data_IF_771141227120
#
_entry.id   IF_771141227120
#
_cell.length_a   1.000
_cell.length_b   1.000
_cell.length_c   1.000
_cell.angle_alpha   90.00
_cell.angle_beta   90.00
_cell.angle_gamma   90.00
#
_symmetry.space_group_name_H-M   'P 1'
#
loop_
_entity.id
_entity.type
_entity.pdbx_description
1 polymer ?
#
# COMPACT_ATOMS: atom_id res chain seq x y z
N UNK A 1 -10.90 -16.54 -11.46
CA UNK A 1 -9.90 -16.35 -10.40
C UNK A 1 -9.51 -15.38 -10.53
N UNK A 2 -8.82 -13.98 -9.35
CA UNK A 2 -9.03 -12.98 -9.54
C UNK A 2 -6.97 -12.83 -9.40
N UNK A 3 -6.62 -13.64 -10.92
CA UNK A 3 -4.89 -12.93 -11.30
C UNK A 3 -4.09 -12.78 -9.69
N UNK A 4 -3.27 -13.76 -8.94
CA UNK A 4 -2.28 -12.80 -7.90
C UNK A 4 -1.54 -11.95 -8.94
N UNK A 5 -1.22 -11.03 -7.28
CA UNK A 5 -0.54 -9.60 -8.19
C UNK A 5 0.81 -10.12 -8.66
N UNK A 6 1.63 -10.17 -9.91
CA UNK A 6 2.85 -10.41 -9.92
C UNK A 6 3.66 -10.01 -8.95
N UNK A 7 4.97 -10.51 -8.66
CA UNK A 7 5.71 -9.56 -7.96
C UNK A 7 6.34 -8.38 -7.85
N UNK A 8 6.71 -7.97 -9.49
CA UNK A 8 6.51 -6.62 -9.28
C UNK A 8 5.44 -5.79 -9.71
N UNK A 9 4.11 -6.35 -9.67
CA UNK A 9 3.16 -5.66 -9.76
C UNK A 9 2.68 -5.25 -7.74
N UNK A 10 3.05 -5.79 -7.03
CA UNK A 10 3.25 -5.64 -5.62
C UNK A 10 4.46 -4.61 -4.89
N UNK A 11 5.82 -4.82 -5.93
CA UNK A 11 6.73 -3.89 -5.50
C UNK A 11 5.91 -2.67 -6.13
N UNK A 12 5.88 -2.35 -7.10
CA UNK A 12 5.39 -1.36 -7.42
C UNK A 12 4.11 -0.24 -6.78
N UNK A 13 3.42 -1.35 -6.63
CA UNK A 13 1.90 -1.03 -5.39
C UNK A 13 2.44 -0.64 -4.68
N UNK A 14 3.60 -1.25 -3.35
CA UNK A 14 4.33 -1.04 -2.02
C UNK A 14 5.11 0.50 -2.56
N UNK A 15 5.55 0.82 -3.37
CA UNK A 15 6.62 2.08 -3.93
C UNK A 15 5.27 3.23 -3.73
N UNK A 16 4.37 2.38 -4.58
CA UNK A 16 3.17 3.71 -5.01
C UNK A 16 2.50 4.50 -3.62
N UNK A 17 2.40 3.30 -2.22
CA UNK A 17 1.62 3.41 -1.13
C UNK A 17 2.75 4.73 -0.64
N UNK A 18 4.44 3.98 -0.04
CA UNK A 18 4.88 4.62 -0.03
C UNK A 18 5.06 6.03 -0.29
N UNK A 19 5.01 6.60 -1.49
CA UNK A 19 4.97 8.14 -2.33
C UNK A 19 4.35 8.42 -1.80
N UNK A 20 3.33 8.06 -1.89
CA UNK A 20 1.67 8.62 -1.39
C UNK A 20 1.63 9.20 -0.10
N UNK A 21 1.77 7.96 1.22
CA UNK A 21 1.81 8.25 2.37
C UNK A 21 3.09 9.79 2.84
N UNK A 22 4.22 9.60 2.38
CA UNK A 22 5.73 10.29 2.76
C UNK A 22 4.86 12.18 1.90
N UNK A 23 4.39 11.93 0.33
CA UNK A 23 3.65 12.85 -0.19
C UNK A 23 2.68 14.07 0.96
N UNK A 24 1.59 12.92 1.14
CA UNK A 24 0.53 13.62 1.85
C UNK A 24 0.25 13.22 3.58
N UNK A 25 1.70 12.78 3.75
CA UNK A 25 1.45 12.58 5.46
C UNK A 25 0.49 11.48 5.54
N UNK A 26 0.16 11.51 6.36
CA UNK A 26 -1.23 10.44 7.65
C UNK A 26 -1.98 10.07 6.05
N UNK A 27 -2.32 8.84 5.71
CA UNK A 27 -3.26 8.56 4.62
C UNK A 27 -4.03 7.19 5.32
N UNK A 28 -5.51 7.48 5.00
CA UNK A 28 -6.82 6.25 5.72
C UNK A 28 -6.56 4.83 4.49
N UNK A 29 -7.14 4.08 4.47
CA UNK A 29 -7.21 2.84 3.72
C UNK A 29 -8.17 3.36 2.34
N UNK A 30 -9.49 3.78 2.83
CA UNK A 30 -9.78 4.54 1.91
C UNK A 30 -9.79 5.61 0.74
N UNK A 31 -8.51 6.24 1.59
CA UNK A 31 -7.66 7.02 0.51
C UNK A 31 -6.66 6.13 -0.55
N UNK A 32 -5.81 5.34 0.52
CA UNK A 32 -5.09 4.47 -0.53
C UNK A 32 -5.51 3.27 -1.46
N UNK A 33 -6.62 3.17 -1.11
CA UNK A 33 -7.30 2.32 -2.61
C UNK A 33 -8.12 3.50 -3.53
N UNK A 34 -8.11 4.54 -3.68
CA UNK A 34 -8.84 5.65 -4.42
C UNK A 34 -7.08 5.68 -5.08
N UNK A 35 -6.18 6.36 -3.88
CA UNK A 35 -5.10 6.63 -5.08
C UNK A 35 -4.23 5.70 -5.85
N UNK A 36 -4.63 4.39 -5.48
CA UNK A 36 -3.70 3.44 -6.17
C UNK A 36 -4.42 2.60 -7.11
N UNK A 37 -6.01 2.63 -6.86
CA UNK A 37 -6.97 1.73 -7.57
C UNK A 37 -6.97 0.15 -7.43
N UNK A 38 -5.91 -0.35 -6.30
CA UNK A 38 -5.68 -1.37 -5.68
C UNK A 38 -7.30 -1.99 -5.15
N UNK A 39 -7.66 -3.31 -4.54
CA UNK A 39 -8.44 -3.51 -4.17
C UNK A 39 -8.02 -3.65 -2.55
N UNK A 40 -8.98 -3.28 -1.40
CA UNK A 40 -8.85 -3.82 -0.08
C UNK A 40 -8.16 -5.03 0.49
N UNK A 41 -7.81 -5.97 0.13
CA UNK A 41 -7.01 -6.93 0.28
C UNK A 41 -5.08 -6.54 -0.20
N UNK A 42 -5.32 -6.58 -1.43
CA UNK A 42 -3.90 -6.04 -1.53
C UNK A 42 -3.31 -4.69 -1.50
N UNK A 43 -4.10 -3.66 -0.79
CA UNK A 43 -3.57 -2.81 -0.25
C UNK A 43 -3.09 -2.75 1.22
N UNK A 44 -4.03 -3.56 2.25
CA UNK A 44 -3.60 -3.69 3.37
C UNK A 44 -2.32 -5.31 3.40
N UNK A 45 -2.26 -6.07 2.24
CA UNK A 45 -1.11 -7.12 2.05
C UNK A 45 0.07 -6.11 1.75
N UNK A 46 0.24 -5.15 0.99
CA UNK A 46 0.81 -4.26 1.27
C UNK A 46 1.66 -3.65 2.24
N UNK A 47 0.72 -2.85 2.41
CA UNK A 47 0.73 -2.02 3.94
C UNK A 47 1.39 -2.63 5.28
N UNK A 48 1.34 -4.31 5.12
CA UNK A 48 1.80 -4.68 6.53
C UNK A 48 2.88 -4.92 6.03
N UNK A 49 3.38 -5.36 4.67
CA UNK A 49 5.12 -5.44 4.58
C UNK A 49 5.99 -4.50 4.18
N UNK A 50 4.95 -3.21 3.97
CA UNK A 50 5.92 -1.71 4.26
C UNK A 50 5.97 -1.46 5.89
N UNK A 51 4.76 -1.80 6.20
CA UNK A 51 5.13 -1.15 7.88
C UNK A 51 6.20 -2.51 8.65
N UNK A 52 6.38 -3.85 8.33
CA UNK A 52 7.19 -5.08 8.18
C UNK A 52 8.79 -4.80 8.01
N UNK A 53 9.14 -3.73 7.35
CA UNK A 53 10.21 -2.89 6.92
C UNK A 53 10.77 -1.90 7.55
N UNK A 54 9.62 -1.31 8.19
CA UNK A 54 10.13 -0.25 8.80
C UNK A 54 9.42 1.53 8.39
N UNK A 55 9.67 1.17 6.88
CA UNK A 55 8.96 2.33 6.36
C UNK A 55 7.72 2.80 6.46
N UNK A 56 6.56 2.65 6.96
CA UNK A 56 6.01 3.36 7.39
C UNK A 56 5.31 2.65 8.94
N UNK A 57 4.93 3.93 9.48
CA UNK A 57 4.24 3.75 10.78
C UNK A 57 2.51 3.78 11.15
N UNK A 58 2.04 2.88 11.97
CA UNK A 58 0.37 3.27 12.03
C UNK A 58 0.62 3.75 13.17
N UNK A 59 0.08 4.91 13.37
CA UNK A 59 -0.38 5.81 14.30
C UNK A 59 -1.65 5.34 14.75
N UNK A 60 -1.71 4.27 16.04
CA UNK A 60 -3.04 4.02 16.74
C UNK A 60 -3.41 4.49 17.48
#
# INVERSE_FOLDING_TARGET
>A
MAKPFTPEQREELKARIIGLVRKNGRMTMSQLERATGAGWHSVRRCLVDVLACGDLYMSG
#
